data_IF_626608623933
#
_entry.id   IF_626608623933
#
_cell.length_a   1.000
_cell.length_b   1.000
_cell.length_c   1.000
_cell.angle_alpha   90.00
_cell.angle_beta   90.00
_cell.angle_gamma   90.00
#
_symmetry.space_group_name_H-M   'P 1'
#
loop_
_entity.id
_entity.type
_entity.pdbx_description
1 polymer ?
#
# COMPACT_ATOMS: atom_id res chain seq x y z
N UNK A 1 -0.54 27.03 9.29
CA UNK A 1 -1.06 26.14 8.52
C UNK A 1 -0.53 26.15 6.62
N UNK A 2 -0.18 25.22 6.01
CA UNK A 2 0.23 24.59 4.98
C UNK A 2 -0.79 25.56 3.90
N UNK A 3 -0.34 25.93 2.65
CA UNK A 3 -1.29 26.06 1.54
C UNK A 3 -1.66 24.72 0.69
N UNK A 4 -2.31 24.72 -0.10
CA UNK A 4 -2.83 23.69 -1.32
C UNK A 4 -1.56 23.58 -2.34
N UNK A 5 -0.72 24.26 -2.62
CA UNK A 5 0.75 24.18 -2.97
C UNK A 5 1.79 23.25 -1.96
N UNK A 6 2.11 23.93 -1.04
CA UNK A 6 2.91 23.71 -0.02
C UNK A 6 2.56 22.00 0.64
N UNK A 7 0.84 21.61 0.56
CA UNK A 7 0.90 20.35 0.63
C UNK A 7 0.98 19.55 -0.72
N UNK A 8 0.58 19.68 -1.91
CA UNK A 8 0.84 18.82 -2.99
C UNK A 8 2.55 18.79 -3.01
N UNK A 9 3.49 19.81 -2.84
CA UNK A 9 5.18 19.79 -2.54
C UNK A 9 5.25 18.40 -1.76
N UNK A 10 4.93 18.85 -0.73
CA UNK A 10 5.02 17.59 0.22
C UNK A 10 4.85 16.51 -0.29
N UNK A 11 3.47 15.70 -0.56
CA UNK A 11 2.92 15.05 -0.94
C UNK A 11 3.54 14.12 -1.86
N UNK A 12 4.13 15.08 -3.13
CA UNK A 12 4.71 15.04 -4.15
C UNK A 12 6.54 13.95 -3.84
N UNK A 13 7.04 14.68 -2.34
CA UNK A 13 8.18 14.56 -2.00
C UNK A 13 7.79 13.07 -1.27
N UNK A 14 7.10 12.66 -0.75
CA UNK A 14 6.82 11.51 0.03
C UNK A 14 6.36 10.43 -0.91
N UNK A 15 5.26 10.79 -1.89
CA UNK A 15 5.14 9.88 -3.20
C UNK A 15 6.76 9.80 -3.74
N UNK A 16 7.82 10.28 -4.17
CA UNK A 16 8.47 9.96 -5.08
C UNK A 16 9.76 9.07 -4.44
N UNK A 17 9.96 9.87 -2.92
CA UNK A 17 10.82 9.02 -2.08
C UNK A 17 10.56 8.03 -1.56
N UNK A 18 9.46 7.82 -1.33
CA UNK A 18 8.56 6.78 -0.66
C UNK A 18 8.66 5.10 -2.15
N UNK A 19 8.38 6.14 -3.72
CA UNK A 19 8.67 5.01 -4.61
C UNK A 19 10.11 4.32 -4.50
N UNK A 20 11.15 5.74 -4.29
CA UNK A 20 12.39 5.03 -4.65
C UNK A 20 12.95 4.30 -3.78
N UNK A 21 12.64 4.33 -2.01
CA UNK A 21 12.72 3.30 -1.25
C UNK A 21 12.03 2.04 -2.00
N UNK A 22 10.76 1.69 -2.19
CA UNK A 22 10.02 1.03 -2.90
C UNK A 22 10.51 0.20 -3.84
N UNK A 23 11.10 0.52 -4.86
CA UNK A 23 12.15 -0.12 -5.75
C UNK A 23 13.35 -1.13 -5.29
N UNK A 24 13.96 -0.68 -4.58
CA UNK A 24 15.13 -1.52 -3.87
C UNK A 24 14.27 -2.09 -3.06
N UNK A 25 13.30 -2.21 -2.66
CA UNK A 25 12.58 -3.30 -1.65
C UNK A 25 11.69 -4.31 -2.35
N UNK A 26 11.55 -4.16 -3.45
CA UNK A 26 10.57 -5.35 -4.02
C UNK A 26 10.38 -6.61 -4.34
N UNK A 27 11.77 -6.91 -3.92
CA UNK A 27 12.08 -8.16 -3.80
C UNK A 27 11.40 -9.21 -2.20
N UNK A 28 11.73 -7.89 -1.13
CA UNK A 28 11.51 -8.67 0.12
C UNK A 28 9.68 -7.99 0.62
N UNK A 29 9.14 -7.33 0.13
CA UNK A 29 8.07 -7.24 0.22
C UNK A 29 7.02 -6.84 -0.28
N UNK A 30 5.68 -6.70 0.22
CA UNK A 30 4.85 -6.31 -0.90
C UNK A 30 4.29 -5.13 -1.00
N UNK A 31 4.17 -4.45 -2.41
CA UNK A 31 3.99 -3.04 -2.23
C UNK A 31 2.67 -2.76 -1.72
N UNK A 32 1.84 -3.28 -0.61
CA UNK A 32 0.45 -3.21 0.05
C UNK A 32 1.66 -2.93 1.40
N UNK A 33 2.19 -3.42 1.77
CA UNK A 33 2.53 -3.83 3.21
C UNK A 33 3.59 -2.04 3.01
N UNK A 34 4.08 -2.14 2.30
CA UNK A 34 4.90 -0.89 2.44
C UNK A 34 3.97 0.50 2.04
N UNK A 35 2.84 0.49 1.36
CA UNK A 35 1.75 1.29 1.32
C UNK A 35 1.25 1.60 2.37
N UNK A 36 0.63 0.74 3.06
CA UNK A 36 0.47 0.39 4.82
C UNK A 36 1.42 1.44 5.43
N UNK A 37 2.85 1.40 4.99
CA UNK A 37 4.08 2.06 5.84
C UNK A 37 3.62 3.68 5.51
N UNK A 38 3.73 3.93 4.53
CA UNK A 38 3.79 5.25 4.06
C UNK A 38 2.62 6.29 4.69
N UNK A 39 1.55 5.38 4.80
CA UNK A 39 -0.03 6.24 5.49
C UNK A 39 0.35 6.24 6.44
N UNK A 40 0.98 5.54 7.84
CA UNK A 40 0.83 5.57 9.42
C UNK A 40 -0.18 4.90 9.20
N UNK A 41 -0.51 4.29 8.46
CA UNK A 41 -1.98 3.26 8.18
C UNK A 41 -1.59 1.81 8.86
N UNK A 42 -1.95 1.05 9.63
CA UNK A 42 -1.85 -0.47 9.77
C UNK A 42 -1.92 -1.28 8.88
N UNK A 43 -1.88 -2.47 8.07
CA UNK A 43 -1.96 -3.01 7.12
C UNK A 43 -3.34 -3.54 7.32
N UNK A 44 -4.49 -3.26 8.24
CA UNK A 44 -6.12 -3.47 8.54
C UNK A 44 -6.76 -2.27 8.13
N UNK A 45 -6.17 -1.30 8.31
CA UNK A 45 -6.46 0.27 8.04
C UNK A 45 -6.30 0.51 6.43
N UNK A 46 -4.99 0.13 6.19
CA UNK A 46 -4.56 0.13 4.74
C UNK A 46 -5.43 -1.02 3.88
N UNK A 47 -5.91 -2.05 4.05
CA UNK A 47 -6.97 -2.76 3.62
C UNK A 47 -7.79 -2.34 3.32
N UNK A 48 -8.53 -1.66 4.55
CA UNK A 48 -9.83 -1.50 4.32
C UNK A 48 -9.94 0.03 3.47
N UNK A 49 -9.29 0.73 3.38
CA UNK A 49 -9.30 2.03 2.58
C UNK A 49 -8.99 1.32 1.32
N UNK A 50 -7.98 0.57 1.03
CA UNK A 50 -8.24 -0.09 -1.13
C UNK A 50 -9.41 -0.20 -1.10
N UNK A 51 -10.49 -1.27 -0.58
CA UNK A 51 -11.48 -1.78 -0.40
C UNK A 51 -12.64 -0.74 -0.36
N UNK A 52 -12.56 0.20 0.33
CA UNK A 52 -13.12 1.19 0.21
C UNK A 52 -13.48 1.64 -1.10
N UNK A 53 -12.21 2.30 -0.93
CA UNK A 53 -11.91 2.88 -2.67
C UNK A 53 -12.56 2.09 -3.76
N UNK A 54 -11.88 1.15 -3.90
CA UNK A 54 -12.60 0.39 -5.19
C UNK A 54 -13.72 -0.20 -4.79
N UNK A 55 -14.82 0.04 -3.55
CA UNK A 55 -16.25 -0.13 -3.57
C UNK A 55 -16.90 1.25 -3.89
N UNK A 56 -16.34 1.98 -3.75
CA UNK A 56 -17.10 3.34 -3.98
C UNK A 56 -17.11 3.83 -5.00
N UNK A 57 -15.94 3.35 -5.90
CA UNK A 57 -15.71 4.12 -6.98
C UNK A 57 -16.50 3.94 -8.24
N UNK A 58 -17.08 5.23 -8.79
CA UNK A 58 -17.68 5.47 -9.71
C UNK A 58 -17.44 4.32 -11.32
N UNK A 59 -17.11 3.97 -11.47
CA UNK A 59 -16.01 2.88 -12.06
C UNK A 59 -17.37 1.20 -11.82
N UNK A 60 -17.15 1.01 -10.20
CA UNK A 60 -18.25 0.12 -9.80
C UNK A 60 -19.67 0.33 -10.07
N UNK A 61 -19.85 2.02 -9.70
CA UNK A 61 -21.38 1.72 -9.85
C UNK A 61 -22.07 2.07 -11.38
N UNK A 62 -20.84 2.50 -12.37
CA UNK A 62 -21.14 2.23 -13.79
C UNK A 62 -21.63 1.14 -14.25
N UNK A 63 -20.58 0.58 -13.67
CA UNK A 63 -20.44 -1.39 -14.26
C UNK A 63 -22.03 -1.46 -13.55
N UNK A 64 -22.14 -1.67 -12.78
CA UNK A 64 -23.47 -2.25 -12.07
C UNK A 64 -24.79 -1.89 -12.44
N UNK A 65 -24.73 -0.48 -12.72
CA UNK A 65 -26.13 0.30 -13.62
C UNK A 65 -26.22 0.24 -15.12
N UNK A 66 -25.31 0.02 -15.79
CA UNK A 66 -25.20 0.76 -16.90
C UNK A 66 -24.65 -0.85 -17.74
N UNK A 67 -23.38 -1.24 -17.19
CA UNK A 67 -22.53 -2.61 -18.20
C UNK A 67 -23.35 -3.82 -17.83
N UNK A 68 -23.49 -4.11 -16.53
CA UNK A 68 -23.67 -5.42 -16.32
C UNK A 68 -24.97 -5.56 -16.64
N UNK A 69 -25.88 -4.76 -16.72
CA UNK A 69 -27.53 -4.96 -17.30
C UNK A 69 -27.35 -5.15 -18.93
N UNK A 70 -26.57 -4.20 -19.17
CA UNK A 70 -26.47 -4.39 -20.91
C UNK A 70 -25.76 -5.95 -21.18
N UNK A 71 -24.80 -6.26 -20.78
CA UNK A 71 -24.27 -7.63 -20.84
C UNK A 71 -25.38 -8.68 -20.66
N UNK A 72 -25.91 -8.90 -19.44
CA UNK A 72 -26.74 -9.63 -19.34
C UNK A 72 -28.06 -10.40 -20.39
N UNK A 73 -28.03 -8.72 -20.99
CA UNK A 73 -29.25 -9.02 -22.01
C UNK A 73 -28.94 -9.57 -23.03
N UNK A 74 -27.58 -9.36 -23.63
CA UNK A 74 -27.23 -10.07 -24.16
C UNK A 74 -25.52 -10.54 -24.52
N UNK A 75 -25.35 -12.44 -23.49
CA UNK A 75 -24.10 -13.09 -23.16
C UNK A 75 -23.62 -13.11 -24.35
N UNK A 76 -22.39 -12.78 -24.59
CA UNK A 76 -21.53 -13.66 -25.76
C UNK A 76 -21.57 -14.89 -25.56
N UNK A 77 -21.41 -15.79 -26.22
CA UNK A 77 -21.48 -16.96 -26.77
C UNK A 77 -20.19 -17.61 -27.04
N UNK A 78 -19.92 -18.86 -26.28
CA UNK A 78 -18.50 -18.96 -27.48
C UNK A 78 -19.15 -20.25 -27.77
N UNK A 79 -18.07 -21.39 -28.97
CA UNK A 79 -18.49 -22.69 -29.05
C UNK A 79 -17.39 -23.65 -28.54
N UNK A 80 -18.03 -24.42 -27.45
CA UNK A 80 -17.44 -25.81 -27.03
C UNK A 80 -17.66 -26.92 -27.94
N UNK A 81 -16.61 -27.39 -27.91
CA UNK A 81 -16.73 -29.07 -28.35
C UNK A 81 -16.70 -30.17 -27.19
N UNK A 82 -17.65 -30.40 -26.85
CA UNK A 82 -17.99 -31.68 -25.79
C UNK A 82 -17.67 -33.13 -26.48
N UNK A 83 -16.86 -33.72 -25.89
CA UNK A 83 -16.87 -35.24 -26.39
C UNK A 83 -18.32 -36.12 -25.63
N UNK A 84 -18.74 -36.80 -26.85
CA UNK A 84 -20.04 -37.01 -26.44
C UNK A 84 -20.13 -38.94 -27.10
N UNK A 85 -20.08 -39.47 -26.03
CA UNK A 85 -20.53 -40.86 -26.64
C UNK A 85 -21.58 -41.07 -26.74
N UNK A 86 -21.99 -41.68 -27.58
CA UNK A 86 -23.45 -42.06 -28.40
C UNK A 86 -23.90 -43.32 -28.73
N UNK A 87 -25.12 -44.30 -28.39
CA UNK A 87 -25.40 -45.24 -29.00
C UNK A 87 -26.10 -45.07 -30.08
N UNK A 88 -26.15 -45.81 -31.40
CA UNK A 88 -27.00 -45.00 -32.53
C UNK A 88 -26.41 -44.11 -33.41
N UNK A 89 -27.43 -43.69 -34.37
CA UNK A 89 -27.00 -42.17 -35.25
C UNK A 89 -25.88 -41.06 -34.61
N UNK A 90 -24.90 -41.14 -34.98
CA UNK A 90 -23.39 -39.86 -34.71
C UNK A 90 -24.02 -38.40 -34.78
N UNK A 91 -23.89 -37.58 -34.07
CA UNK A 91 -24.34 -36.26 -33.95
C UNK A 91 -23.05 -35.11 -34.26
N UNK A 92 -22.77 -34.88 -35.08
CA UNK A 92 -21.63 -33.53 -35.86
C UNK A 92 -20.26 -34.63 -36.24
N UNK A 93 -19.19 -33.94 -35.78
CA UNK A 93 -17.77 -34.83 -36.74
C UNK A 93 -17.62 -35.92 -35.52
N UNK A 94 -17.49 -37.02 -35.80
CA UNK A 94 -17.14 -38.37 -35.49
C UNK A 94 -15.47 -38.40 -35.43
N UNK A 95 -15.30 -39.04 -34.17
CA UNK A 95 -13.79 -39.03 -33.85
C UNK A 95 -13.58 -40.82 -34.24
N UNK A 96 -13.24 -40.94 -35.51
CA UNK A 96 -13.00 -42.28 -35.95
C UNK A 96 -11.57 -42.93 -34.76
N UNK A 97 -10.22 -42.06 -34.45
CA UNK A 97 -9.68 -42.70 -33.64
C UNK A 97 -9.85 -43.16 -32.18
N UNK A 98 -10.69 -42.49 -31.55
CA UNK A 98 -11.48 -42.49 -30.38
C UNK A 98 -12.25 -43.62 -30.71
N UNK A 99 -13.45 -43.68 -31.38
CA UNK A 99 -14.23 -44.49 -31.58
C UNK A 99 -14.08 -45.94 -31.79
N UNK A 100 -12.90 -46.15 -32.13
CA UNK A 100 -12.27 -47.57 -32.11
C UNK A 100 -12.02 -47.90 -31.30
N UNK A 101 -11.11 -47.36 -30.33
CA UNK A 101 -10.14 -47.51 -29.09
C UNK A 101 -11.61 -47.83 -28.23
N UNK A 102 -12.75 -47.08 -28.27
CA UNK A 102 -13.61 -46.97 -27.10
C UNK A 102 -14.46 -48.43 -27.33
N UNK A 103 -14.72 -48.76 -28.90
CA UNK A 103 -15.26 -49.85 -29.09
C UNK A 103 -14.17 -51.21 -28.69
N UNK A 104 -13.35 -51.36 -29.31
CA UNK A 104 -12.11 -52.35 -28.84
C UNK A 104 -12.35 -52.88 -26.87
N UNK A 105 -12.47 -51.02 -26.17
CA UNK A 105 -12.50 -51.32 -24.75
C UNK A 105 -13.69 -52.00 -24.24
N UNK A 106 -15.04 -52.06 -24.95
CA UNK A 106 -16.50 -52.49 -24.57
C UNK A 106 -16.81 -53.23 -25.16
N UNK A 107 -16.19 -54.34 -25.91
CA UNK A 107 -16.64 -55.50 -26.71
C UNK A 107 -17.25 -55.41 -28.07
N UNK A 108 -16.89 -54.50 -28.62
CA UNK A 108 -16.71 -53.89 -29.84
C UNK A 108 -18.18 -53.35 -30.57
N UNK A 109 -18.80 -53.22 -29.84
CA UNK A 109 -20.40 -52.56 -30.26
C UNK A 109 -20.32 -51.56 -31.42
N UNK A 110 -21.04 -52.08 -32.73
CA UNK A 110 -20.51 -51.03 -33.67
C UNK A 110 -21.19 -49.79 -33.45
N UNK A 111 -22.72 -50.09 -32.91
CA UNK A 111 -23.33 -48.89 -32.71
C UNK A 111 -22.99 -47.71 -31.82
N UNK A 112 -21.82 -47.57 -31.25
CA UNK A 112 -21.26 -46.54 -30.46
C UNK A 112 -20.34 -45.86 -31.66
N UNK A 113 -20.03 -44.24 -31.07
CA UNK A 113 -19.73 -43.43 -31.72
C UNK A 113 -19.45 -42.12 -30.76
N UNK A 114 -18.12 -41.64 -30.95
CA UNK A 114 -17.52 -40.77 -30.14
C UNK A 114 -17.40 -39.53 -30.78
N UNK A 115 -18.13 -38.79 -30.88
CA UNK A 115 -18.26 -37.36 -31.26
C UNK A 115 -18.01 -35.83 -30.58
N UNK A 116 -17.75 -34.63 -31.64
CA UNK A 116 -17.29 -33.79 -30.81
C UNK A 116 -18.51 -32.72 -31.55
N UNK A 117 -19.79 -32.83 -30.91
CA UNK A 117 -20.57 -31.65 -30.95
C UNK A 117 -20.34 -30.60 -30.87
N UNK A 118 -20.38 -29.65 -31.84
CA UNK A 118 -20.25 -28.00 -31.29
C UNK A 118 -21.75 -27.53 -30.84
N UNK A 119 -21.57 -26.90 -29.09
CA UNK A 119 -22.44 -26.27 -28.52
C UNK A 119 -22.14 -25.30 -28.17
N UNK A 120 -23.26 -24.11 -27.93
CA UNK A 120 -23.10 -23.16 -27.81
C UNK A 120 -23.32 -23.09 -26.43
N UNK A 121 -21.98 -22.12 -25.98
CA UNK A 121 -21.76 -21.86 -24.31
C UNK A 121 -22.27 -20.38 -23.88
N UNK A 122 -23.06 -19.86 -22.97
CA UNK A 122 -22.40 -18.83 -22.09
C UNK A 122 -21.29 -18.39 -21.63
N UNK A 123 -20.60 -19.65 -21.09
CA UNK A 123 -19.77 -20.01 -20.67
C UNK A 123 -18.26 -18.85 -21.50
N UNK A 124 -18.20 -17.90 -21.82
CA UNK A 124 -17.41 -17.61 -22.28
C UNK A 124 -16.34 -16.94 -21.44
N UNK A 125 -15.02 -16.34 -22.26
CA UNK A 125 -13.77 -15.68 -21.56
C UNK A 125 -14.30 -14.74 -21.17
N UNK A 126 -15.13 -13.70 -21.74
CA UNK A 126 -15.83 -12.22 -20.62
C UNK A 126 -17.07 -12.54 -20.15
N UNK A 127 -18.07 -13.72 -20.09
CA UNK A 127 -19.14 -14.18 -19.49
C UNK A 127 -17.87 -14.51 -17.90
N UNK A 128 -16.95 -15.29 -17.82
CA UNK A 128 -15.83 -15.41 -17.20
C UNK A 128 -15.63 -14.52 -16.18
N UNK A 129 -15.34 -13.37 -16.69
CA UNK A 129 -14.24 -12.60 -16.26
C UNK A 129 -15.78 -11.20 -15.81
N UNK A 130 -16.84 -11.24 -16.23
CA UNK A 130 -18.37 -10.32 -15.53
C UNK A 130 -18.47 -11.06 -14.73
N UNK A 131 -18.82 -12.23 -14.30
CA UNK A 131 -18.64 -13.13 -13.05
C UNK A 131 -17.73 -12.69 -12.08
N UNK A 132 -17.06 -12.64 -13.01
CA UNK A 132 -15.13 -13.03 -11.42
C UNK A 132 -15.77 -11.40 -10.61
N UNK A 133 -15.94 -10.10 -11.87
CA UNK A 133 -15.28 -8.75 -11.10
C UNK A 133 -17.05 -8.77 -10.25
N UNK A 134 -18.56 -9.26 -10.59
CA UNK A 134 -19.68 -9.15 -10.01
C UNK A 134 -19.08 -9.93 -8.44
N UNK A 135 -18.59 -11.16 -8.89
CA UNK A 135 -18.40 -11.96 -7.42
C UNK A 135 -17.04 -11.11 -5.91
N UNK A 136 -16.39 -10.39 -6.84
CA UNK A 136 -15.25 -9.53 -6.09
C UNK A 136 -15.72 -8.32 -5.79
N UNK A 137 -16.99 -7.71 -6.24
CA UNK A 137 -17.50 -6.30 -5.76
C UNK A 137 -18.28 -7.14 -4.39
N UNK A 138 -19.14 -8.14 -4.56
CA UNK A 138 -20.66 -8.61 -3.93
C UNK A 138 -19.57 -9.15 -2.40
N UNK A 139 -17.99 -10.06 -2.89
CA UNK A 139 -17.07 -10.00 -1.69
C UNK A 139 -17.10 -8.68 -1.11
N UNK A 140 -16.27 -7.94 -1.64
CA UNK A 140 -15.51 -7.01 -0.98
C UNK A 140 -16.59 -5.95 -0.19
N UNK A 141 -18.16 -6.01 -0.61
CA UNK A 141 -18.95 -5.11 0.45
C UNK A 141 -19.31 -5.90 1.22
N UNK A 142 -19.69 -7.12 1.23
CA UNK A 142 -19.69 -8.31 2.51
C UNK A 142 -18.71 -8.12 3.64
N UNK A 143 -17.46 -7.92 3.31
CA UNK A 143 -16.45 -7.78 4.49
C UNK A 143 -15.92 -6.57 4.66
N UNK A 144 -16.30 -5.31 4.22
CA UNK A 144 -16.76 -3.88 4.30
C UNK A 144 -17.82 -3.65 5.41
N UNK A 145 -18.87 -4.03 4.93
CA UNK A 145 -20.17 -3.62 5.92
C UNK A 145 -20.23 -4.40 7.45
N UNK A 146 -18.99 -5.80 7.32
CA UNK A 146 -19.08 -6.18 8.80
C UNK A 146 -17.98 -5.65 9.52
N UNK A 147 -17.12 -4.02 9.11
CA UNK A 147 -16.25 -3.30 9.70
C UNK A 147 -16.73 -2.14 9.83
N UNK A 148 -16.22 -1.09 10.84
CA UNK A 148 -16.22 0.33 11.11
C UNK A 148 -16.05 1.25 9.55
N UNK A 149 -17.16 1.45 9.71
CA UNK A 149 -17.18 2.51 8.11
C UNK A 149 -18.52 3.64 8.14
N UNK A 150 -17.96 4.20 7.41
CA UNK A 150 -19.16 5.57 7.42
C UNK A 150 -20.39 5.17 7.57
N UNK A 151 -21.62 5.35 8.15
CA UNK A 151 -22.73 4.68 7.50
C UNK A 151 -23.69 5.37 5.95
N UNK A 152 -22.98 6.07 5.51
CA UNK A 152 -23.60 6.50 4.21
C UNK A 152 -22.56 5.72 3.29
N UNK A 153 -21.48 5.50 3.00
CA UNK A 153 -20.59 4.07 2.82
C UNK A 153 -21.19 2.83 3.04
N UNK A 154 -21.79 2.44 4.36
CA UNK A 154 -22.06 1.32 4.34
C UNK A 154 -23.39 1.03 3.25
N UNK A 155 -24.17 1.98 3.17
CA UNK A 155 -25.46 1.95 2.76
C UNK A 155 -25.85 1.50 1.17
N UNK A 156 -24.45 2.83 0.84
CA UNK A 156 -23.97 2.21 -0.86
C UNK A 156 -23.56 1.11 -0.76
N UNK A 157 -23.11 0.33 -0.25
CA UNK A 157 -21.92 -1.01 -0.63
C UNK A 157 -22.89 -1.63 -0.03
N UNK A 158 -24.00 -1.69 0.63
CA UNK A 158 -24.87 -2.70 0.57
C UNK A 158 -25.72 -2.92 -0.67
N UNK A 159 -26.18 -1.62 -1.05
CA UNK A 159 -26.87 -1.55 -2.44
C UNK A 159 -26.06 -2.35 -3.83
N UNK A 160 -24.60 -1.75 -3.73
CA UNK A 160 -23.49 -2.36 -4.71
C UNK A 160 -23.53 -3.71 -4.51
N UNK A 161 -23.50 -4.16 -3.13
CA UNK A 161 -22.95 -5.77 -2.88
C UNK A 161 -24.41 -6.93 -3.47
N UNK A 162 -25.22 -6.15 -3.20
CA UNK A 162 -27.03 -6.66 -3.39
C UNK A 162 -27.06 -6.93 -4.84
N UNK A 163 -27.00 -5.81 -5.43
CA UNK A 163 -26.85 -5.84 -6.72
C UNK A 163 -26.21 -6.98 -7.79
N UNK A 164 -24.60 -6.60 -7.22
CA UNK A 164 -23.87 -7.48 -8.19
C UNK A 164 -24.07 -8.70 -7.52
N UNK A 165 -24.70 -9.30 -6.19
CA UNK A 165 -25.27 -10.59 -6.39
C UNK A 165 -26.65 -11.42 -6.89
N UNK A 166 -26.80 -9.91 -7.25
CA UNK A 166 -28.74 -10.35 -8.39
C UNK A 166 -28.00 -10.82 -10.00
N UNK A 167 -27.35 -9.57 -10.36
CA UNK A 167 -26.53 -9.77 -11.73
C UNK A 167 -25.82 -10.95 -12.13
N UNK A 168 -24.85 -11.24 -10.60
CA UNK A 168 -24.27 -12.73 -10.24
C UNK A 168 -25.11 -14.27 -11.01
N UNK A 169 -26.35 -14.16 -9.90
CA UNK A 169 -27.58 -15.10 -10.05
C UNK A 169 -27.74 -15.46 -11.40
N UNK A 170 -28.55 -14.18 -12.16
CA UNK A 170 -28.61 -14.46 -13.29
C UNK A 170 -27.67 -14.67 -14.81
N UNK A 171 -26.69 -14.38 -14.18
CA UNK A 171 -24.87 -14.91 -14.96
C UNK A 171 -24.90 -16.58 -14.69
N UNK A 172 -24.98 -16.78 -13.52
CA UNK A 172 -24.84 -18.58 -12.97
C UNK A 172 -26.01 -19.36 -13.38
N UNK A 173 -27.09 -18.60 -13.69
CA UNK A 173 -28.15 -19.73 -13.86
C UNK A 173 -28.22 -19.70 -15.64
N UNK A 174 -27.78 -18.70 -16.32
CA UNK A 174 -27.02 -18.88 -18.10
C UNK A 174 -26.11 -20.17 -17.95
N UNK A 175 -25.61 -20.34 -17.26
CA UNK A 175 -24.82 -21.59 -17.41
C UNK A 175 -23.09 -21.18 -17.09
N UNK A 176 -23.24 -19.47 -16.79
CA UNK A 176 -21.76 -18.97 -16.76
C UNK A 176 -20.57 -19.41 -15.57
N UNK A 177 -19.32 -20.34 -15.66
CA UNK A 177 -18.76 -20.66 -14.71
C UNK A 177 -18.35 -19.55 -14.42
N UNK A 178 -18.19 -19.20 -12.68
CA UNK A 178 -17.52 -17.92 -12.21
C UNK A 178 -16.43 -18.50 -11.82
N UNK A 179 -15.19 -18.20 -12.29
CA UNK A 179 -13.43 -18.86 -11.23
C UNK A 179 -12.71 -17.84 -10.67
N UNK A 180 -12.39 -18.27 -9.93
CA UNK A 180 -11.60 -17.87 -8.30
C UNK A 180 -10.47 -16.63 -8.78
N UNK A 181 -9.77 -16.89 -10.08
CA UNK A 181 -8.97 -16.15 -10.15
C UNK A 181 -8.95 -16.28 -11.90
N UNK A 182 -8.47 -15.14 -12.66
CA UNK A 182 -8.23 -15.34 -14.31
C UNK A 182 -6.54 -14.75 -14.48
N UNK A 183 -6.02 -15.69 -15.51
CA UNK A 183 -4.28 -15.29 -15.55
C UNK A 183 -4.73 -13.84 -16.90
N UNK A 184 -3.31 -13.23 -16.87
CA UNK A 184 -3.27 -12.10 -17.55
C UNK A 184 -3.68 -12.88 -18.99
N UNK A 185 -2.56 -13.63 -19.47
CA UNK A 185 -2.93 -14.84 -20.83
C UNK A 185 -4.67 -14.86 -21.39
N UNK A 186 -5.31 -14.77 -20.51
CA UNK A 186 -6.91 -14.87 -21.04
C UNK A 186 -7.25 -13.45 -20.90
N UNK A 187 -6.83 -12.45 -20.45
CA UNK A 187 -7.64 -11.02 -20.12
C UNK A 187 -7.31 -10.39 -21.26
N UNK A 188 -5.82 -10.65 -21.91
CA UNK A 188 -5.02 -9.94 -22.99
C UNK A 188 -6.08 -9.69 -24.29
N UNK A 189 -7.16 -10.88 -24.51
CA UNK A 189 -7.71 -10.73 -25.79
C UNK A 189 -8.95 -9.91 -25.67
N UNK A 190 -9.63 -9.71 -24.41
CA UNK A 190 -10.65 -9.04 -24.09
C UNK A 190 -10.54 -7.83 -23.92
N UNK A 191 -9.06 -7.06 -23.45
CA UNK A 191 -8.89 -5.91 -23.87
C UNK A 191 -8.87 -5.49 -24.72
N UNK A 192 -8.78 -6.02 -25.90
CA UNK A 192 -9.30 -5.65 -27.27
C UNK A 192 -10.90 -5.75 -28.10
N UNK A 193 -11.78 -6.33 -27.25
CA UNK A 193 -12.61 -6.43 -27.32
C UNK A 193 -14.04 -4.75 -27.57
N UNK A 194 -14.49 -5.37 -28.49
CA UNK A 194 -15.20 -3.70 -28.88
C UNK A 194 -16.09 -3.30 -28.14
N UNK A 195 -16.88 -4.46 -27.05
CA UNK A 195 -18.25 -4.77 -26.37
C UNK A 195 -17.81 -3.30 -25.28
N UNK A 196 -18.24 -2.59 -25.20
CA UNK A 196 -17.90 -1.46 -24.07
C UNK A 196 -18.20 -1.86 -22.88
N UNK A 197 -19.08 -3.26 -22.65
CA UNK A 197 -19.48 -3.93 -21.32
C UNK A 197 -18.14 -4.94 -20.89
N UNK A 198 -17.57 -5.65 -21.90
CA UNK A 198 -16.34 -6.67 -21.90
C UNK A 198 -15.25 -5.14 -21.28
N UNK A 199 -15.05 -4.02 -22.00
CA UNK A 199 -14.17 -3.10 -21.87
C UNK A 199 -14.41 -2.41 -20.23
N UNK A 200 -15.44 -2.59 -20.08
CA UNK A 200 -15.90 -1.97 -18.44
C UNK A 200 -15.66 -2.98 -17.47
N UNK A 201 -15.61 -4.40 -17.52
CA UNK A 201 -15.18 -5.59 -17.23
C UNK A 201 -14.11 -5.80 -17.35
N UNK A 202 -12.88 -5.06 -17.53
CA UNK A 202 -11.47 -5.29 -18.28
C UNK A 202 -10.66 -3.63 -17.46
N UNK A 203 -11.72 -2.65 -17.21
CA UNK A 203 -11.24 -1.73 -16.29
C UNK A 203 -11.15 -2.06 -14.77
N UNK A 204 -12.41 -2.91 -14.46
CA UNK A 204 -12.46 -2.69 -13.37
C UNK A 204 -11.74 -4.21 -13.10
N UNK A 205 -11.70 -5.01 -13.73
CA UNK A 205 -10.67 -5.84 -13.07
C UNK A 205 -9.00 -5.37 -13.37
N UNK A 206 -8.29 -4.22 -14.13
CA UNK A 206 -7.17 -3.74 -14.30
C UNK A 206 -7.35 -2.21 -12.41
N UNK A 207 -8.44 -1.90 -12.35
CA UNK A 207 -8.68 -1.34 -11.41
C UNK A 207 -8.23 -2.48 -10.09
N UNK A 208 -8.92 -3.64 -10.31
CA UNK A 208 -8.48 -4.55 -8.76
C UNK A 208 -7.53 -5.10 -8.48
N UNK A 209 -6.85 -5.55 -9.93
CA UNK A 209 -5.39 -5.63 -9.64
C UNK A 209 -4.69 -4.62 -8.86
N UNK A 210 -4.66 -3.32 -9.68
CA UNK A 210 -4.19 -2.44 -8.94
C UNK A 210 -3.79 -1.81 -7.77
N UNK A 211 -5.30 -1.75 -7.62
CA UNK A 211 -5.40 -1.60 -6.14
C UNK A 211 -5.24 -2.62 -4.93
N UNK A 212 -5.63 -3.75 -5.21
CA UNK A 212 -5.76 -4.96 -4.43
C UNK A 212 -4.60 -5.80 -4.36
N UNK A 213 -3.86 -5.91 -5.71
CA UNK A 213 -2.80 -7.01 -5.81
C UNK A 213 -1.62 -6.67 -6.34
N UNK A 214 -1.71 -5.43 -7.21
CA UNK A 214 -0.38 -4.81 -7.17
C UNK A 214 0.13 -3.36 -7.04
N UNK A 215 0.43 -2.81 -6.01
CA UNK A 215 0.31 -1.57 -6.35
C UNK A 215 1.19 -0.94 -6.86
N UNK A 216 1.40 0.58 -7.60
CA UNK A 216 1.99 1.06 -8.33
C UNK A 216 2.28 2.55 -7.72
N UNK A 217 2.92 3.09 -7.72
CA UNK A 217 3.30 4.56 -7.73
C UNK A 217 2.42 5.59 -8.13
N UNK A 218 1.47 5.56 -8.98
CA UNK A 218 0.54 6.23 -9.34
C UNK A 218 -0.75 5.94 -8.55
N UNK A 219 -1.49 4.70 -8.00
CA UNK A 219 -1.72 4.61 -7.18
C UNK A 219 -1.64 5.50 -5.69
N UNK A 220 -0.28 5.02 -5.38
CA UNK A 220 -0.45 5.25 -4.08
C UNK A 220 -0.36 7.15 -4.24
N UNK A 221 0.24 8.02 -5.10
CA UNK A 221 -0.41 9.88 -5.77
C UNK A 221 -1.79 9.52 -5.63
N UNK A 222 -2.54 8.67 -6.49
CA UNK A 222 -4.03 8.49 -6.52
C UNK A 222 -4.69 8.52 -4.71
N UNK A 223 -4.71 7.00 -4.27
CA UNK A 223 -4.94 6.91 -3.04
C UNK A 223 -4.65 8.11 -1.73
N UNK A 224 -3.23 8.94 -2.09
CA UNK A 224 -2.75 9.77 -1.00
C UNK A 224 -3.65 11.36 -1.30
N UNK A 225 -3.92 11.33 -2.73
CA UNK A 225 -4.61 12.11 -3.43
C UNK A 225 -6.07 12.22 -3.33
N UNK A 226 -7.00 11.31 -2.80
CA UNK A 226 -8.24 10.99 -3.06
C UNK A 226 -9.20 11.17 -1.76
N UNK A 227 -8.37 12.07 -0.80
CA UNK A 227 -8.80 12.17 0.76
C UNK A 227 -9.03 11.05 1.64
N UNK A 228 -9.20 9.44 0.95
CA UNK A 228 -9.16 8.84 1.59
C UNK A 228 -7.49 8.29 2.57
N UNK A 229 -6.32 8.46 2.38
CA UNK A 229 -5.22 8.09 2.61
C UNK A 229 -4.27 8.81 3.28
N UNK A 230 -4.85 10.35 3.14
CA UNK A 230 -3.91 11.47 3.93
C UNK A 230 -4.09 11.61 5.26
N UNK A 231 -2.48 10.63 5.76
CA UNK A 231 -2.88 10.82 7.54
C UNK A 231 -3.64 11.99 8.12
N UNK A 232 -4.25 11.47 9.16
CA UNK A 232 -5.46 12.23 9.33
C UNK A 232 -4.97 13.71 9.60
N UNK A 233 -3.62 13.73 10.21
CA UNK A 233 -3.07 14.92 10.89
C UNK A 233 -1.77 15.23 9.66
N UNK A 234 -1.85 16.75 9.46
CA UNK A 234 -0.63 16.67 8.35
C UNK A 234 0.32 17.15 9.35
N UNK A 235 1.03 16.70 10.16
CA UNK A 235 1.98 16.70 11.17
C UNK A 235 2.25 15.72 10.88
N UNK A 236 1.71 14.67 10.89
CA UNK A 236 2.39 12.95 10.43
C UNK A 236 2.86 12.76 8.86
N UNK A 237 2.07 13.82 8.00
CA UNK A 237 2.54 13.86 6.48
C UNK A 237 4.19 14.34 7.03
N UNK A 238 4.06 15.29 7.47
CA UNK A 238 5.64 16.14 7.78
C UNK A 238 6.82 15.22 8.58
N UNK A 239 6.43 14.48 9.37
CA UNK A 239 7.74 14.01 9.73
C UNK A 239 7.51 12.35 8.85
N UNK A 240 6.92 12.27 7.89
CA UNK A 240 6.94 10.99 7.27
C UNK A 240 8.21 11.58 5.72
N UNK A 241 7.76 12.61 5.52
CA UNK A 241 8.17 13.46 4.63
C UNK A 241 9.69 13.51 5.20
N UNK A 242 10.09 14.13 6.43
CA UNK A 242 11.33 14.38 7.03
C UNK A 242 12.12 12.88 6.81
N UNK A 243 11.89 11.81 7.48
CA UNK A 243 12.20 10.71 7.84
C UNK A 243 12.49 9.94 6.30
N UNK A 244 11.93 10.23 5.15
CA UNK A 244 12.45 10.14 3.70
C UNK A 244 13.31 10.98 3.30
N UNK A 245 13.24 12.07 3.39
CA UNK A 245 14.41 13.13 2.77
C UNK A 245 15.43 12.54 3.56
N UNK A 246 15.50 12.17 5.12
CA UNK A 246 16.75 12.04 5.74
C UNK A 246 17.68 10.88 4.80
N UNK A 247 16.55 9.78 4.63
CA UNK A 247 17.21 8.41 3.59
C UNK A 247 17.62 8.62 2.35
N UNK A 248 16.62 10.22 1.74
CA UNK A 248 17.32 10.33 0.31
C UNK A 248 19.12 11.16 0.28
N UNK A 249 18.89 11.62 1.36
CA UNK A 249 20.03 12.40 1.64
C UNK A 249 21.21 10.89 1.87
N UNK A 250 21.27 10.23 2.44
CA UNK A 250 21.96 8.91 3.02
C UNK A 250 22.28 8.33 1.86
N UNK A 251 21.53 7.77 0.57
CA UNK A 251 21.49 7.26 -0.99
C UNK A 251 22.23 8.26 -1.61
N UNK A 252 22.45 9.47 -1.68
CA UNK A 252 22.92 10.68 -2.45
C UNK A 252 24.10 10.27 -2.14
N UNK A 253 24.72 10.78 -0.40
CA UNK A 253 26.08 10.46 0.06
C UNK A 253 26.48 8.99 0.28
N UNK A 254 26.05 8.38 -1.08
CA UNK A 254 26.55 6.60 -1.13
C UNK A 254 26.24 5.93 -0.48
N UNK A 255 25.18 5.90 0.77
CA UNK A 255 24.97 5.03 1.93
C UNK A 255 24.25 3.98 0.98
N UNK A 256 24.14 2.84 1.29
CA UNK A 256 23.40 2.04 0.81
C UNK A 256 22.31 0.80 2.00
N UNK A 257 21.14 1.17 1.70
CA UNK A 257 20.13 0.64 2.83
C UNK A 257 20.10 -1.24 2.15
N UNK A 258 20.76 -2.18 3.94
CA UNK A 258 20.75 -3.18 4.28
C UNK A 258 19.08 -3.54 4.68
N UNK A 259 18.76 -2.96 5.35
CA UNK A 259 17.52 -3.42 6.30
C UNK A 259 16.35 -2.43 5.54
N UNK A 260 14.95 -2.11 5.84
CA UNK A 260 14.29 -1.65 6.20
C UNK A 260 12.82 -2.74 6.48
N UNK A 261 12.32 -1.67 7.32
CA UNK A 261 10.69 -2.06 8.04
C UNK A 261 9.74 -1.22 7.87
N UNK A 262 8.81 -1.40 8.02
CA UNK A 262 7.46 -0.93 7.72
C UNK A 262 7.13 0.15 8.74
N UNK A 263 6.61 1.52 8.35
CA UNK A 263 6.39 2.54 9.30
C UNK A 263 4.74 2.52 9.92
N UNK A 264 4.71 1.51 10.85
CA UNK A 264 3.09 1.34 11.30
C UNK A 264 3.02 -0.10 11.44
N UNK A 265 3.86 -0.78 11.05
CA UNK A 265 3.87 -2.38 11.78
C UNK A 265 4.08 -2.53 12.89
N UNK A 266 3.26 -3.34 13.32
CA UNK A 266 3.07 -4.04 15.03
C UNK A 266 4.52 -4.56 14.68
N UNK A 267 5.26 -3.58 15.24
CA UNK A 267 6.95 -4.66 15.52
C UNK A 267 7.19 -4.58 16.77
N UNK A 268 7.43 -5.78 16.89
CA UNK A 268 8.22 -6.49 18.26
C UNK A 268 9.28 -5.47 18.32
N UNK A 269 10.44 -6.23 19.33
CA UNK A 269 10.99 -4.68 20.04
C UNK A 269 11.92 -3.95 18.83
N UNK A 270 11.46 -2.50 19.71
CA UNK A 270 12.18 -1.50 19.20
C UNK A 270 13.68 -1.62 18.29
N UNK A 271 13.06 -2.19 16.70
CA UNK A 271 13.75 -2.29 15.98
C UNK A 271 14.09 -0.73 14.82
N UNK A 272 15.42 -0.35 14.44
CA UNK A 272 14.90 0.38 13.08
C UNK A 272 14.34 0.40 12.04
N UNK A 273 13.63 1.38 11.23
CA UNK A 273 13.04 1.42 10.08
C UNK A 273 13.85 1.26 9.19
N UNK A 274 15.09 1.79 9.50
CA UNK A 274 16.45 2.05 8.25
C UNK A 274 17.12 1.57 8.48
N UNK A 275 17.95 0.42 8.27
CA UNK A 275 19.58 0.45 8.49
C UNK A 275 20.44 0.59 7.03
N UNK A 276 20.93 1.84 7.02
CA UNK A 276 21.86 1.55 5.86
C UNK A 276 23.51 1.74 6.22
N UNK A 277 24.19 1.26 5.29
CA UNK A 277 25.46 0.80 5.58
C UNK A 277 26.47 1.94 4.50
N UNK A 278 27.66 2.12 5.12
CA UNK A 278 28.75 2.89 4.08
C UNK A 278 30.00 2.74 4.78
N UNK A 279 31.17 2.13 3.89
CA UNK A 279 32.67 1.82 3.80
C UNK A 279 32.90 1.11 5.66
N UNK A 280 31.97 0.29 6.00
CA UNK A 280 32.09 -0.68 7.45
C UNK A 280 31.04 0.76 8.32
N UNK A 281 30.76 1.85 8.45
CA UNK A 281 29.57 2.59 9.00
C UNK A 281 28.84 2.21 8.96
N UNK A 282 27.56 1.59 9.88
CA UNK A 282 26.07 2.06 9.59
C UNK A 282 25.34 2.57 10.16
N UNK A 283 24.62 3.06 9.24
CA UNK A 283 23.42 4.04 10.49
C UNK A 283 22.02 3.22 10.92
N UNK A 284 21.58 3.46 11.85
CA UNK A 284 20.42 2.95 12.17
C UNK A 284 19.32 4.40 11.97
N UNK A 285 17.91 4.25 11.50
CA UNK A 285 17.07 5.07 11.49
C UNK A 285 16.12 4.64 12.18
N UNK A 286 15.55 5.61 13.21
CA UNK A 286 13.90 4.73 14.05
C UNK A 286 13.45 6.57 14.49
N UNK A 287 12.14 5.43 13.58
CA UNK A 287 10.95 6.57 13.83
C UNK A 287 9.53 6.21 14.47
N UNK A 288 9.47 7.29 15.60
CA UNK A 288 8.21 7.40 16.74
C UNK A 288 8.47 6.34 17.56
N UNK A 289 10.16 5.69 17.89
CA UNK A 289 10.38 4.46 18.34
C UNK A 289 11.69 5.12 19.46
N UNK A 290 11.93 4.95 20.41
CA UNK A 290 13.38 5.29 20.93
C UNK A 290 13.92 3.79 20.88
N UNK A 291 15.11 3.79 20.48
CA UNK A 291 16.32 2.72 20.79
C UNK A 291 16.18 2.13 22.01
N UNK A 292 16.80 1.10 21.97
CA UNK A 292 16.65 0.15 23.49
C UNK A 292 17.88 0.70 23.92
N UNK A 293 18.73 1.11 23.99
CA UNK A 293 20.07 1.86 24.12
C UNK A 293 19.60 3.20 24.94
N UNK A 294 19.40 3.83 24.05
CA UNK A 294 18.39 5.09 24.65
C UNK A 294 17.21 4.88 25.72
N UNK A 295 16.46 4.18 25.13
CA UNK A 295 15.80 3.83 26.45
C UNK A 295 15.82 3.33 28.24
N UNK A 296 17.50 2.45 27.88
CA UNK A 296 17.82 2.02 29.23
C UNK A 296 18.56 3.34 29.72
N UNK A 297 18.61 4.22 29.64
CA UNK A 297 19.39 5.12 29.82
C UNK A 297 18.79 6.73 29.71
N UNK A 298 17.59 6.44 29.96
CA UNK A 298 16.47 7.66 29.77
C UNK A 298 16.43 8.09 31.59
N UNK A 299 17.14 9.32 31.65
CA UNK A 299 17.37 9.79 33.29
C UNK A 299 15.85 10.18 33.70
N UNK A 300 15.04 10.50 32.94
CA UNK A 300 13.32 10.83 33.55
C UNK A 300 12.81 10.05 33.96
N UNK A 301 12.85 8.62 33.00
CA UNK A 301 12.36 7.75 33.58
C UNK A 301 12.72 6.76 34.69
N UNK A 302 14.21 7.55 35.18
CA UNK A 302 14.77 7.26 36.47
C UNK A 302 13.88 7.92 37.55
N UNK A 303 14.07 9.22 37.25
CA UNK A 303 12.92 10.29 38.42
C UNK A 303 11.81 9.33 38.56
N UNK A 304 11.07 9.46 37.04
CA UNK A 304 9.26 8.93 37.26
C UNK A 304 9.61 7.65 37.99
N UNK A 305 10.24 7.20 38.21
CA UNK A 305 10.21 5.23 39.12
C UNK A 305 10.41 5.61 40.33
N UNK A 306 10.67 7.06 40.37
CA UNK A 306 11.04 7.40 41.74
C UNK A 306 9.36 7.98 42.39
N UNK A 307 8.88 8.48 42.13
CA UNK A 307 7.61 8.56 42.31
C UNK A 307 6.43 8.25 41.97
N UNK A 308 4.89 8.49 42.07
CA UNK A 308 3.92 7.94 41.58
C UNK A 308 3.67 8.99 40.05
N UNK A 309 4.14 8.58 39.29
CA UNK A 309 4.29 9.13 38.12
C UNK A 309 3.86 7.72 36.98
N UNK A 310 2.98 8.18 35.97
CA UNK A 310 3.23 7.46 34.73
C UNK A 310 4.68 6.98 34.24
N UNK A 311 5.27 6.06 34.29
CA UNK A 311 7.08 6.15 33.86
C UNK A 311 7.10 5.63 32.24
N UNK A 312 6.56 6.62 31.47
CA UNK A 312 6.74 6.76 29.93
C UNK A 312 7.93 7.46 29.91
N UNK A 313 8.65 6.73 29.01
CA UNK A 313 9.65 8.01 27.88
C UNK A 313 9.08 8.37 26.89
N UNK A 314 9.78 9.79 26.81
CA UNK A 314 9.32 10.72 25.73
C UNK A 314 10.21 10.26 24.84
N UNK A 315 9.17 10.08 23.09
CA UNK A 315 9.47 9.88 21.84
C UNK A 315 9.59 11.02 21.13
N UNK A 316 11.31 10.78 20.64
CA UNK A 316 11.35 11.65 19.67
C UNK A 316 10.72 11.55 18.11
N UNK A 317 10.82 12.18 17.61
CA UNK A 317 9.98 11.73 16.00
C UNK A 317 10.89 10.88 15.37
N UNK A 318 11.72 11.41 15.24
CA UNK A 318 12.95 10.42 14.56
C UNK A 318 14.34 10.65 15.07
N UNK A 319 15.21 9.03 14.95
CA UNK A 319 16.64 9.26 15.63
C UNK A 319 17.41 8.65 14.72
N UNK A 320 18.35 8.75 14.26
CA UNK A 320 19.76 8.47 13.64
C UNK A 320 20.96 7.81 14.51
N UNK A 321 21.12 6.61 14.67
CA UNK A 321 21.88 6.03 15.75
C UNK A 321 23.21 5.85 14.64
N UNK A 322 24.15 6.20 14.10
CA UNK A 322 25.90 6.06 13.53
C UNK A 322 26.32 5.14 14.80
N UNK A 323 26.95 4.09 13.77
CA UNK A 323 27.57 3.13 14.51
C UNK A 323 28.90 2.61 13.77
N UNK A 324 29.78 3.41 14.07
CA UNK A 324 31.33 3.18 13.09
C UNK A 324 32.36 2.66 13.92
N UNK A 325 33.46 2.21 12.75
CA UNK A 325 34.41 2.07 13.62
C UNK A 325 35.59 2.78 14.40
N UNK A 326 35.06 4.39 14.41
CA UNK A 326 35.76 5.45 15.10
C UNK A 326 34.63 6.09 16.06
N UNK A 327 33.72 5.95 16.09
CA UNK A 327 32.92 7.13 16.59
C UNK A 327 31.24 6.37 16.63
N UNK A 328 30.53 6.63 18.22
CA UNK A 328 29.34 6.27 17.92
C UNK A 328 28.59 7.27 17.87
N UNK A 329 27.54 7.99 17.26
CA UNK A 329 26.87 9.05 17.41
C UNK A 329 25.55 9.00 17.17
N UNK A 330 24.49 9.25 17.92
CA UNK A 330 23.06 9.71 18.02
C UNK A 330 22.24 10.57 17.69
N UNK A 331 21.82 11.36 16.82
CA UNK A 331 21.01 12.36 16.39
C UNK A 331 19.76 12.28 16.31
N UNK A 332 19.45 13.09 17.80
CA UNK A 332 17.59 12.85 17.60
C UNK A 332 17.32 14.26 16.46
N UNK A 333 16.23 14.21 15.91
CA UNK A 333 15.42 14.89 14.88
C UNK A 333 13.79 15.01 15.36
N UNK A 334 13.81 15.95 15.89
CA UNK A 334 12.39 16.50 16.06
C UNK A 334 11.24 17.17 14.86
N UNK A 335 10.63 16.81 14.61
CA UNK A 335 9.67 17.41 13.33
C UNK A 335 8.26 18.40 13.51
N UNK A 336 8.46 19.51 13.13
CA UNK A 336 6.94 20.50 13.66
C UNK A 336 6.54 21.64 12.70
N UNK A 337 5.26 21.02 11.64
CA UNK A 337 4.76 21.32 11.13
C UNK A 337 4.28 22.93 11.40
N UNK A 338 5.46 24.05 11.33
CA UNK A 338 4.64 25.29 11.74
C UNK A 338 5.85 26.66 11.18
N UNK A 339 4.74 27.47 11.33
CA UNK A 339 5.95 28.75 11.34
C UNK A 339 5.61 29.72 12.20
N UNK A 340 4.87 29.38 13.29
CA UNK A 340 5.42 30.59 14.15
C UNK A 340 6.23 30.34 14.94
N UNK A 341 7.04 31.66 15.58
CA UNK A 341 7.60 31.51 16.14
C UNK A 341 8.04 31.59 17.70
N UNK A 342 6.78 31.40 18.32
CA UNK A 342 6.43 31.01 19.64
C UNK A 342 6.62 29.23 20.16
N UNK A 343 5.54 29.14 19.29
CA UNK A 343 5.85 27.08 19.00
C UNK A 343 7.02 26.67 19.14
N UNK A 344 7.92 27.02 17.82
CA UNK A 344 9.16 27.04 17.73
C UNK A 344 10.16 26.91 18.63
N UNK A 345 9.98 28.35 19.23
CA UNK A 345 10.44 27.89 21.07
C UNK A 345 10.52 27.44 21.66
N UNK A 346 8.96 26.88 22.18
CA UNK A 346 8.27 26.25 22.48
C UNK A 346 9.05 24.52 22.74
N UNK A 347 8.84 24.50 21.18
CA UNK A 347 9.41 23.12 20.45
C UNK A 347 11.60 22.97 20.48
N UNK A 348 12.06 24.33 20.78
CA UNK A 348 13.08 23.91 21.25
C UNK A 348 13.69 23.76 22.51
N UNK A 349 12.50 24.03 23.71
CA UNK A 349 12.69 23.67 24.81
C UNK A 349 12.33 22.35 25.01
N UNK A 350 11.70 21.63 24.10
CA UNK A 350 11.01 20.11 24.30
C UNK A 350 12.38 19.53 24.18
N UNK A 351 13.25 19.81 22.96
CA UNK A 351 14.10 18.89 21.91
C UNK A 351 15.20 19.34 22.57
N UNK A 352 15.22 20.17 24.18
CA UNK A 352 16.61 19.90 25.03
C UNK A 352 16.20 19.57 25.90
N UNK A 353 14.88 19.06 26.63
CA UNK A 353 14.30 18.28 27.12
C UNK A 353 14.91 16.45 26.96
N UNK A 354 14.51 16.35 25.62
CA UNK A 354 15.61 14.77 24.63
C UNK A 354 16.79 14.55 25.27
N UNK A 355 17.97 15.68 24.95
CA UNK A 355 19.09 15.80 25.44
C UNK A 355 19.93 15.71 26.60
N UNK A 356 18.75 16.15 27.20
CA UNK A 356 18.74 16.07 28.59
C UNK A 356 18.29 14.17 29.08
N UNK A 357 17.02 14.27 28.94
CA UNK A 357 16.84 12.79 29.51
C UNK A 357 18.08 11.75 28.63
N UNK A 358 18.60 11.79 27.42
CA UNK A 358 19.92 10.72 26.88
C UNK A 358 20.73 11.50 26.56
N UNK A 359 21.43 12.05 27.73
CA UNK A 359 22.75 12.45 27.75
C UNK A 359 23.55 11.77 27.88
N UNK A 360 23.57 10.53 28.08
CA UNK A 360 24.58 9.53 27.62
C UNK A 360 24.65 8.43 26.71
N UNK A 361 23.62 8.68 25.58
CA UNK A 361 23.91 8.32 24.61
C UNK A 361 23.67 9.02 23.28
N UNK A 362 23.31 10.67 23.14
CA UNK A 362 23.59 11.26 22.05
C UNK A 362 25.12 11.59 22.07
N UNK A 363 25.28 11.55 20.64
CA UNK A 363 27.01 11.81 20.19
C UNK A 363 27.52 12.64 20.99
N UNK A 364 28.71 12.70 21.11
CA UNK A 364 29.49 13.64 21.44
C UNK A 364 30.18 15.01 20.88
N UNK A 365 29.44 14.99 19.73
CA UNK A 365 29.81 15.88 18.36
C UNK A 365 28.84 16.49 18.07
N UNK A 366 28.62 18.10 18.00
CA UNK A 366 27.87 18.67 17.83
C UNK A 366 27.02 18.86 16.14
N UNK A 367 26.24 19.10 15.69
CA UNK A 367 24.42 18.86 16.74
C UNK A 367 24.29 17.41 17.27
N UNK A 368 23.60 17.58 18.28
CA UNK A 368 23.20 16.55 18.52
C UNK A 368 21.91 16.13 18.48
N UNK A 369 21.36 17.35 17.96
CA UNK A 369 19.68 17.14 17.79
C UNK A 369 19.23 18.31 16.61
N UNK A 370 18.91 17.90 15.66
CA UNK A 370 18.30 18.62 14.15
C UNK A 370 16.56 18.75 14.87
N UNK A 371 16.27 20.40 15.22
CA UNK A 371 14.52 20.88 15.19
C UNK A 371 14.18 20.91 13.63
N UNK A 372 13.63 20.41 12.95
CA UNK A 372 13.13 20.36 11.44
C UNK A 372 11.57 21.68 11.84
N UNK A 373 11.55 22.83 11.28
CA UNK A 373 10.01 23.14 10.98
C UNK A 373 9.87 23.46 9.49
N UNK A 374 8.74 23.89 9.56
CA UNK A 374 8.15 23.94 7.92
C UNK A 374 8.70 25.35 7.24
N UNK A 375 9.09 26.65 8.43
CA UNK A 375 9.21 28.15 7.52
C UNK A 375 9.48 28.52 8.74
N UNK A 376 9.61 30.08 9.26
CA UNK A 376 9.13 31.15 9.65
C UNK A 376 10.21 31.54 10.78
N UNK A 377 11.72 30.69 10.28
CA UNK A 377 12.71 30.70 10.81
C UNK A 377 13.77 31.57 10.34
N UNK A 378 15.12 32.46 10.28
CA UNK A 378 16.05 32.71 9.29
C UNK A 378 17.21 33.08 10.65
N UNK A 379 18.67 32.52 9.82
CA UNK A 379 19.60 32.44 10.80
C UNK A 379 19.98 33.89 10.76
N UNK A 380 20.31 34.59 12.11
CA UNK A 380 20.55 35.28 12.07
C UNK A 380 22.43 35.88 12.26
N UNK A 381 22.97 34.39 12.39
CA UNK A 381 24.66 34.39 12.35
C UNK A 381 24.94 33.53 11.48
N UNK A 382 25.80 32.62 11.21
CA UNK A 382 26.21 31.05 10.95
C UNK A 382 26.17 30.41 12.00
N UNK A 383 25.80 28.94 11.92
CA UNK A 383 25.38 28.35 12.71
C UNK A 383 26.38 27.65 13.53
N UNK A 384 26.83 27.91 14.70
CA UNK A 384 27.55 27.84 15.81
C UNK A 384 27.84 26.10 15.30
N UNK A 385 29.47 25.44 15.66
CA UNK A 385 29.51 24.26 15.54
C UNK A 385 29.37 23.31 16.32
N UNK A 386 29.28 24.08 17.69
CA UNK A 386 29.54 23.77 18.76
C UNK A 386 27.89 24.10 19.49
N UNK A 387 27.01 24.31 18.74
CA UNK A 387 25.74 24.63 18.99
C UNK A 387 24.73 22.69 19.22
N UNK A 388 24.42 22.45 20.55
CA UNK A 388 24.15 21.25 20.26
C UNK A 388 22.74 20.67 19.57
N UNK A 389 21.65 22.10 19.56
CA UNK A 389 20.50 21.83 18.84
C UNK A 389 21.10 22.88 17.62
N UNK A 390 20.53 22.36 15.86
CA UNK A 390 20.75 22.96 14.92
C UNK A 390 19.08 23.03 14.49
N UNK A 391 18.16 24.35 14.62
CA UNK A 391 16.97 24.82 13.91
C UNK A 391 17.44 25.16 12.15
N UNK A 392 16.60 24.21 11.78
CA UNK A 392 16.40 24.07 9.99
C UNK A 392 15.18 23.91 9.47
N UNK A 393 14.68 24.66 9.00
CA UNK A 393 13.66 24.69 7.94
C UNK A 393 13.40 23.46 6.66
N UNK A 394 12.48 23.40 6.56
CA UNK A 394 12.42 22.05 5.31
C UNK A 394 13.19 22.05 4.08
N UNK A 395 13.54 23.40 3.26
CA UNK A 395 14.18 23.96 2.20
C UNK A 395 16.02 23.50 2.65
N UNK A 396 16.17 24.02 4.30
CA UNK A 396 17.70 24.13 4.04
C UNK A 396 17.71 22.48 4.53
N UNK A 397 16.77 21.93 4.92
CA UNK A 397 16.68 20.28 5.51
C UNK A 397 17.11 19.36 4.18
N UNK A 398 15.99 19.50 3.10
CA UNK A 398 16.75 18.78 1.98
C UNK A 398 18.41 19.53 1.14
N UNK A 399 18.38 20.15 1.51
CA UNK A 399 19.62 20.49 0.95
C UNK A 399 20.94 20.28 2.02
N UNK A 400 20.94 19.99 3.78
CA UNK A 400 21.85 19.46 4.22
C UNK A 400 23.09 18.58 3.81
N UNK A 401 24.00 18.37 4.26
CA UNK A 401 24.96 17.48 4.33
C UNK A 401 24.51 16.71 5.30
N UNK A 402 24.72 14.87 5.65
CA UNK A 402 24.50 14.68 6.89
C UNK A 402 25.79 15.22 7.64
N UNK A 403 25.21 15.40 9.19
CA UNK A 403 25.87 16.45 10.43
C UNK A 403 27.07 15.09 10.96
N UNK A 404 27.14 13.81 10.45
CA UNK A 404 28.10 13.03 10.60
C UNK A 404 29.27 12.43 9.64
#
# INVERSE_FOLDING_TARGET
>A
MWTEEEYEEVLGGVSQLGWLVLKRFSTSYRPSEVLAAFSSLSDQEFNLLRRLHFGLSDAVDTFLEVHAPAFLRNIPSTTEHALEERRGSPRGRVDWTRTFARRAQLGDDPTRFVTRPTERTADSGAGRLVGLMLARIAANATWLTQRSIPELARERLEVSGATANRHLAVLRSRGVRVPTSISLREIGPLRRARRPDVSAAVLLFDLHVGLIEQANENLLRALLRERQMVPENCDDLFEVWALLTLVERHLNEGWQITDAQLIGAETGPRRPRFTLTRMGDTVSIYYQIVPAVMAKSSVYKEIFNEYDLAASIRRPDITAALSGTDNNQTIIIEVKRTSDKGYITDSVYKTLGYLSDFKSTVGPDAPQALLLVWKGIEPVAARSPTSPIHILTAQEYSNMSLPY
#
